data_IF_749585241124
#
_entry.id   IF_749585241124
#
_cell.length_a   1.000
_cell.length_b   1.000
_cell.length_c   1.000
_cell.angle_alpha   90.00
_cell.angle_beta   90.00
_cell.angle_gamma   90.00
#
_symmetry.space_group_name_H-M   'P 1'
#
loop_
_entity.id
_entity.type
_entity.pdbx_description
1 polymer ?
#
# COMPACT_ATOMS: atom_id res chain seq x y z
N UNK A 1 -11.35 -14.69 18.54
CA UNK A 1 -10.76 -14.08 18.37
C UNK A 1 -11.08 -13.33 18.13
N UNK A 2 -10.62 -13.65 18.01
CA UNK A 2 -10.71 -12.58 17.66
C UNK A 2 -10.63 -11.91 16.65
N UNK A 3 -10.34 -11.49 17.05
CA UNK A 3 -10.25 -11.13 16.19
C UNK A 3 -9.56 -10.29 15.72
N UNK A 4 -9.47 -10.26 15.78
CA UNK A 4 -9.23 -9.81 14.95
C UNK A 4 -9.50 -9.59 13.83
N UNK A 5 -9.09 -9.75 13.88
CA UNK A 5 -9.59 -9.54 13.10
C UNK A 5 -9.55 -7.94 11.47
N UNK A 6 -9.31 -7.58 12.11
CA UNK A 6 -9.93 -5.96 11.08
C UNK A 6 -8.47 -5.95 10.24
N UNK A 7 -7.61 -6.84 10.68
CA UNK A 7 -6.77 -6.60 9.40
C UNK A 7 -6.07 -7.40 8.73
N UNK A 8 -6.68 -7.49 7.50
CA UNK A 8 -6.53 -8.24 6.40
C UNK A 8 -5.64 -8.40 5.71
N UNK A 9 -4.54 -9.07 5.49
CA UNK A 9 -3.06 -9.51 4.57
C UNK A 9 -3.22 -8.35 3.96
N UNK A 10 -4.04 -8.28 3.13
CA UNK A 10 -4.27 -7.56 2.04
C UNK A 10 -4.85 -5.99 2.20
N UNK A 11 -4.26 -5.01 1.65
CA UNK A 11 -5.04 -3.63 2.00
C UNK A 11 -5.32 -3.12 0.60
N UNK A 12 -6.09 -2.43 0.13
CA UNK A 12 -6.79 -1.27 -1.04
C UNK A 12 -6.15 -0.56 -1.02
N UNK A 13 -6.35 0.43 -2.35
CA UNK A 13 -5.86 1.86 -2.91
C UNK A 13 -6.59 2.53 -1.50
N UNK A 14 -7.86 2.66 -1.20
CA UNK A 14 -8.49 3.61 -0.74
C UNK A 14 -7.91 3.18 0.57
N UNK A 15 -7.62 2.29 1.24
CA UNK A 15 -7.32 2.23 2.85
C UNK A 15 -5.52 2.78 2.74
N UNK A 16 -5.16 2.29 1.57
CA UNK A 16 -3.45 2.88 2.22
C UNK A 16 -3.65 4.44 1.84
N UNK A 17 -4.36 5.40 0.93
CA UNK A 17 -4.60 6.50 1.27
C UNK A 17 -5.32 7.28 2.69
N UNK A 18 -6.02 6.37 3.09
CA UNK A 18 -6.59 6.88 4.82
C UNK A 18 -5.59 6.96 5.25
N UNK A 19 -4.87 5.43 5.44
CA UNK A 19 -4.53 5.11 6.92
C UNK A 19 -2.65 5.20 6.75
N UNK A 20 -2.24 5.12 5.44
CA UNK A 20 -0.80 5.19 4.90
C UNK A 20 0.02 6.50 4.46
N UNK A 21 -0.99 6.79 3.59
CA UNK A 21 0.02 7.46 2.42
C UNK A 21 -0.72 9.02 2.51
N UNK A 22 -0.50 10.40 2.27
CA UNK A 22 -1.38 11.15 2.58
C UNK A 22 -1.48 11.56 0.60
N UNK A 23 -1.55 10.51 -0.13
CA UNK A 23 -1.65 10.69 -1.38
C UNK A 23 -3.10 10.79 -1.58
N UNK A 24 -3.16 11.26 -3.10
CA UNK A 24 -4.15 11.14 -3.85
C UNK A 24 -4.53 9.54 -4.31
N UNK A 25 -5.99 8.82 -4.72
CA UNK A 25 -5.83 7.19 -5.17
C UNK A 25 -4.81 6.82 -6.27
N UNK A 26 -4.51 8.12 -7.40
CA UNK A 26 -3.71 8.17 -8.58
C UNK A 26 -2.52 7.83 -8.28
N UNK A 27 -2.06 8.98 -7.35
CA UNK A 27 -0.70 8.48 -6.64
C UNK A 27 -0.13 7.48 -6.17
N UNK A 28 -1.33 7.01 -5.01
CA UNK A 28 -0.94 5.83 -4.53
C UNK A 28 -1.24 4.64 -5.61
N UNK A 29 -2.24 4.30 -6.56
CA UNK A 29 -1.60 3.41 -7.23
C UNK A 29 -0.39 3.37 -7.80
N UNK A 30 0.23 4.51 -8.26
CA UNK A 30 1.54 4.57 -8.99
C UNK A 30 2.32 4.37 -8.05
N UNK A 31 2.63 4.66 -7.09
CA UNK A 31 3.55 4.34 -5.98
C UNK A 31 3.41 2.60 -5.40
N UNK A 32 2.24 1.74 -5.08
CA UNK A 32 2.69 0.38 -5.31
C UNK A 32 3.07 -0.30 -6.45
N UNK A 33 2.68 -0.10 -7.67
CA UNK A 33 3.16 -0.39 -8.86
C UNK A 33 4.48 -0.42 -9.07
N UNK A 34 4.69 0.81 -8.57
CA UNK A 34 6.51 1.06 -8.65
C UNK A 34 7.35 0.63 -7.45
N UNK A 35 7.14 0.20 -6.22
CA UNK A 35 8.02 0.02 -5.22
C UNK A 35 7.49 -1.06 -4.79
N UNK A 36 6.12 -1.25 -5.00
CA UNK A 36 5.43 -2.54 -4.60
C UNK A 36 5.02 -3.25 -5.63
N UNK A 37 4.49 -5.07 -4.93
CA UNK A 37 4.60 -5.89 -6.47
C UNK A 37 2.60 -6.06 -5.91
N UNK A 38 1.93 -4.99 -6.70
CA UNK A 38 0.16 -5.13 -6.18
C UNK A 38 -0.33 -6.57 -6.64
N UNK A 39 -1.45 -6.97 -6.32
CA UNK A 39 -2.24 -8.01 -6.55
C UNK A 39 -3.00 -7.32 -7.45
N UNK A 40 -3.73 -7.76 -8.28
CA UNK A 40 -5.28 -7.31 -8.95
C UNK A 40 -6.24 -8.11 -8.74
N UNK A 41 -7.29 -8.01 -8.28
CA UNK A 41 -8.34 -9.17 -8.05
C UNK A 41 -9.53 -8.59 -8.18
N UNK A 42 -9.92 -8.92 -9.05
CA UNK A 42 -11.36 -8.33 -9.98
C UNK A 42 -10.58 -7.09 -10.45
N UNK A 43 -10.97 -6.13 -10.36
CA UNK A 43 -10.75 -4.66 -11.01
C UNK A 43 -10.16 -4.25 -10.02
N UNK A 44 -10.02 -4.81 -8.85
CA UNK A 44 -9.19 -3.61 -7.82
C UNK A 44 -7.61 -3.62 -7.49
N UNK A 45 -6.79 -3.31 -7.18
CA UNK A 45 -5.58 -3.66 -6.40
C UNK A 45 -5.62 -3.27 -4.91
N UNK A 46 -4.51 -4.50 -4.66
CA UNK A 46 -4.01 -4.53 -3.64
C UNK A 46 -2.66 -5.03 -3.22
N UNK A 47 -2.66 -4.38 -2.09
CA UNK A 47 -0.94 -5.11 -1.29
C UNK A 47 -0.97 -5.42 -0.40
N UNK A 48 -0.03 -6.25 -0.50
CA UNK A 48 0.13 -7.02 1.52
C UNK A 48 0.67 -6.05 2.62
N UNK A 49 -0.22 -5.98 3.54
CA UNK A 49 0.34 -5.13 4.58
C UNK A 49 1.59 -5.35 4.85
N UNK A 50 1.87 -6.16 4.98
CA UNK A 50 3.22 -6.09 5.80
C UNK A 50 4.35 -5.86 4.93
N UNK A 51 3.98 -6.51 2.97
CA UNK A 51 5.14 -5.13 2.14
C UNK A 51 4.79 -3.88 2.58
N UNK A 52 4.06 -3.70 2.27
CA UNK A 52 3.65 -1.71 2.86
C UNK A 52 4.39 -1.45 4.10
N UNK A 53 3.96 -1.79 4.77
CA UNK A 53 4.60 -1.81 6.16
C UNK A 53 6.31 -1.72 6.03
N UNK A 54 6.79 -2.59 5.77
CA UNK A 54 8.02 -3.00 5.59
C UNK A 54 8.77 -1.48 5.04
N UNK A 55 8.10 -1.31 3.79
CA UNK A 55 8.50 -0.63 2.53
C UNK A 55 8.46 1.14 3.98
N UNK A 56 7.93 1.18 4.36
CA UNK A 56 7.30 2.75 4.91
C UNK A 56 8.47 2.91 6.11
N UNK A 57 8.86 1.18 6.43
CA UNK A 57 9.73 1.69 7.45
C UNK A 57 10.79 1.60 7.40
N UNK A 58 11.36 1.23 6.20
CA UNK A 58 13.31 0.72 5.92
C UNK A 58 13.77 2.26 6.34
N UNK A 59 14.39 1.93 7.07
CA UNK A 59 15.11 3.44 7.69
C UNK A 59 16.40 4.10 6.05
N UNK A 60 16.59 2.87 5.36
CA UNK A 60 17.71 3.17 4.30
C UNK A 60 17.03 3.78 3.12
N UNK A 61 15.64 3.72 3.51
CA UNK A 61 14.73 4.46 1.80
C UNK A 61 13.59 6.03 2.75
N UNK A 62 14.06 6.74 2.35
CA UNK A 62 13.78 7.91 2.78
C UNK A 62 12.56 8.51 1.87
N UNK A 63 12.84 8.50 0.29
CA UNK A 63 12.63 9.30 -0.57
C UNK A 63 11.52 7.81 -1.70
N UNK A 64 10.40 8.45 -2.14
CA UNK A 64 10.15 7.57 -3.00
C UNK A 64 9.77 8.48 -3.96
N UNK A 65 10.70 8.70 -4.91
CA UNK A 65 9.99 9.05 -6.06
C UNK A 65 9.20 8.91 -7.35
N UNK A 66 8.26 9.30 -7.96
CA UNK A 66 7.12 9.08 -8.72
C UNK A 66 7.39 9.05 -9.94
N UNK A 67 7.39 8.19 -10.67
CA UNK A 67 7.13 8.50 -12.35
C UNK A 67 5.81 9.25 -12.39
N UNK A 68 6.09 10.62 -13.04
CA UNK A 68 4.57 10.96 -13.45
C UNK A 68 4.00 10.96 -14.97
#
# INVERSE_FOLDING_TARGET
MKTETNKSKLVGITEITRLYLPLSKKRARRFVKTYLDPKIIGNRIYVERAKLEALLSDPDRERFPLNV
#
